data_IF_598164222559
#
_entry.id   IF_598164222559
#
_cell.length_a   1.000
_cell.length_b   1.000
_cell.length_c   1.000
_cell.angle_alpha   90.00
_cell.angle_beta   90.00
_cell.angle_gamma   90.00
#
_symmetry.space_group_name_H-M   'P 1'
#
loop_
_entity.id
_entity.type
_entity.pdbx_description
1 polymer ?
#
# COMPACT_ATOMS: atom_id res chain seq x y z
N UNK A 1 85.03 33.00 -26.83
CA UNK A 1 84.25 32.16 -25.79
C UNK A 1 82.64 31.96 -26.13
N UNK A 2 82.07 30.60 -26.36
CA UNK A 2 80.84 30.48 -26.43
C UNK A 2 79.72 30.31 -25.23
N UNK A 3 79.23 31.58 -25.17
CA UNK A 3 78.27 31.47 -24.03
C UNK A 3 77.41 30.25 -23.23
N UNK A 4 77.44 29.42 -22.63
CA UNK A 4 76.22 28.43 -22.68
C UNK A 4 75.10 28.83 -22.18
N UNK A 5 74.31 29.22 -22.93
CA UNK A 5 72.36 28.89 -22.54
C UNK A 5 72.25 28.19 -21.41
N UNK A 6 71.99 28.52 -20.02
CA UNK A 6 71.32 27.57 -19.61
C UNK A 6 70.19 27.49 -20.30
N UNK A 7 69.91 26.66 -20.84
CA UNK A 7 68.47 25.92 -20.97
C UNK A 7 67.96 25.79 -19.52
N UNK A 8 66.75 26.09 -19.32
CA UNK A 8 66.09 26.12 -18.34
C UNK A 8 65.28 25.35 -18.96
N UNK A 9 65.49 23.89 -18.05
CA UNK A 9 64.73 22.78 -18.13
C UNK A 9 63.15 23.01 -18.18
N UNK A 10 63.01 22.02 -18.93
CA UNK A 10 60.97 22.71 -19.40
C UNK A 10 60.80 21.60 -18.12
N UNK A 11 61.66 20.98 -17.11
CA UNK A 11 60.79 20.44 -16.04
C UNK A 11 60.79 21.13 -15.58
N UNK A 12 59.67 22.35 -15.00
CA UNK A 12 58.40 22.77 -14.49
C UNK A 12 57.04 21.51 -15.08
N UNK A 13 57.61 20.70 -15.49
CA UNK A 13 56.28 19.34 -15.33
C UNK A 13 55.50 19.99 -13.87
N UNK A 14 54.40 20.04 -13.92
CA UNK A 14 53.90 19.95 -12.99
C UNK A 14 53.44 18.77 -12.57
N UNK A 15 54.65 18.12 -11.91
CA UNK A 15 53.71 17.22 -10.78
C UNK A 15 53.01 17.34 -10.01
N UNK A 16 52.65 18.69 -9.54
CA UNK A 16 51.40 18.82 -8.99
C UNK A 16 50.05 18.44 -9.93
N UNK A 17 50.27 18.87 -11.14
CA UNK A 17 48.79 18.60 -12.00
C UNK A 17 49.13 17.03 -12.49
N UNK A 18 50.20 16.05 -11.93
CA UNK A 18 49.78 14.97 -12.32
C UNK A 18 49.24 14.25 -10.93
N UNK A 19 49.97 15.11 -9.63
CA UNK A 19 49.65 14.38 -8.57
C UNK A 19 47.64 14.64 -8.38
N UNK A 20 47.47 15.73 -9.07
CA UNK A 20 46.28 16.08 -8.75
C UNK A 20 45.11 15.65 -9.79
N UNK A 21 45.56 15.53 -11.17
CA UNK A 21 44.82 14.21 -11.76
C UNK A 21 44.65 12.59 -11.60
N UNK A 22 45.84 12.13 -10.64
CA UNK A 22 46.35 11.00 -10.37
C UNK A 22 45.67 10.83 -8.93
N UNK A 23 45.59 12.09 -7.86
CA UNK A 23 44.79 11.84 -6.47
C UNK A 23 43.15 11.71 -7.13
N UNK A 24 42.63 12.63 -8.37
CA UNK A 24 41.47 12.67 -8.39
C UNK A 24 40.75 11.90 -8.93
N UNK A 25 41.64 10.79 -9.86
CA UNK A 25 41.37 9.72 -10.72
C UNK A 25 41.78 8.42 -9.84
N UNK A 26 42.20 8.67 -8.32
CA UNK A 26 42.78 6.94 -7.68
C UNK A 26 42.30 7.19 -6.21
N UNK A 27 40.82 7.65 -6.18
CA UNK A 27 40.59 7.53 -5.19
C UNK A 27 39.27 6.71 -5.14
N UNK A 28 39.25 4.69 -5.48
CA UNK A 28 38.16 4.29 -5.71
C UNK A 28 37.19 4.58 -4.47
N UNK A 29 37.65 4.68 -3.18
CA UNK A 29 36.18 4.74 -2.27
C UNK A 29 35.91 6.08 -2.25
N UNK A 30 36.23 7.00 -2.93
CA UNK A 30 35.74 8.69 -3.33
C UNK A 30 34.36 7.98 -4.19
N UNK A 31 34.84 7.05 -5.29
CA UNK A 31 34.09 7.12 -6.83
C UNK A 31 32.71 5.78 -6.20
N UNK A 32 33.01 4.87 -5.23
CA UNK A 32 31.72 4.25 -5.27
C UNK A 32 31.03 4.51 -3.86
N UNK A 33 31.46 4.95 -3.03
CA UNK A 33 31.16 5.09 -1.53
C UNK A 33 30.57 6.30 -1.36
N UNK A 34 30.73 7.46 -1.42
CA UNK A 34 30.74 8.69 -1.52
C UNK A 34 29.53 9.07 -2.59
N UNK A 35 29.44 8.57 -3.93
CA UNK A 35 28.60 8.80 -4.27
C UNK A 35 27.55 7.82 -4.54
N UNK A 36 27.74 7.28 -3.88
CA UNK A 36 26.37 5.96 -2.99
C UNK A 36 25.75 6.68 -2.08
N UNK A 37 26.79 7.17 -1.35
CA UNK A 37 26.54 7.60 -0.05
C UNK A 37 25.85 9.38 -0.05
N UNK A 38 25.68 9.76 -0.68
CA UNK A 38 25.68 11.21 -0.94
C UNK A 38 23.96 11.48 -1.74
N UNK A 39 23.35 10.24 -2.08
CA UNK A 39 22.08 9.84 -2.53
C UNK A 39 21.65 9.99 -3.53
N UNK A 40 22.68 9.68 -4.30
CA UNK A 40 21.67 8.87 -6.06
C UNK A 40 22.03 7.46 -5.85
N UNK A 41 21.15 6.98 -5.57
CA UNK A 41 19.82 6.17 -5.83
C UNK A 41 19.53 6.23 -6.99
N UNK A 42 20.43 5.39 -8.38
CA UNK A 42 19.35 5.67 -9.50
C UNK A 42 17.66 5.64 -9.52
N UNK A 43 17.34 6.93 -10.69
CA UNK A 43 15.81 6.50 -10.29
C UNK A 43 15.15 5.87 -10.60
N UNK A 44 15.84 4.62 -11.31
CA UNK A 44 15.57 3.11 -12.04
C UNK A 44 15.10 2.21 -10.57
N UNK A 45 15.92 2.27 -9.63
CA UNK A 45 15.53 1.89 -8.25
C UNK A 45 14.30 1.89 -7.53
N UNK A 46 13.93 3.64 -7.48
CA UNK A 46 12.81 4.12 -7.06
C UNK A 46 11.46 3.29 -7.42
N UNK A 47 11.61 3.74 -8.88
CA UNK A 47 10.39 3.55 -10.11
C UNK A 47 10.25 2.03 -9.28
N UNK A 48 11.31 1.07 -9.73
CA UNK A 48 11.29 -0.55 -9.82
C UNK A 48 10.59 -0.83 -8.19
N UNK A 49 10.90 -0.17 -7.15
CA UNK A 49 10.22 -0.36 -5.82
C UNK A 49 8.86 -0.05 -5.56
N UNK A 50 8.69 1.11 -6.43
CA UNK A 50 6.95 1.39 -6.58
C UNK A 50 6.23 0.54 -7.37
N UNK A 51 6.74 0.17 -8.69
CA UNK A 51 5.86 -0.68 -9.39
C UNK A 51 5.71 -1.68 -8.37
N UNK A 52 6.56 -2.38 -7.48
CA UNK A 52 7.00 -3.70 -6.42
C UNK A 52 5.86 -3.58 -5.57
N UNK A 53 5.81 -2.44 -4.70
CA UNK A 53 4.54 -2.06 -3.68
C UNK A 53 3.23 -2.06 -4.87
N UNK A 54 2.90 -0.89 -5.83
CA UNK A 54 1.37 -1.25 -6.70
C UNK A 54 1.06 -2.60 -7.14
N UNK A 55 2.17 -3.32 -7.48
CA UNK A 55 2.09 -5.17 -7.60
C UNK A 55 1.26 -5.88 -6.79
N UNK A 56 1.37 -5.79 -5.29
CA UNK A 56 1.57 -6.88 -4.18
C UNK A 56 0.47 -5.94 -3.26
N UNK A 57 0.28 -4.46 -3.45
CA UNK A 57 -0.69 -3.77 -2.69
C UNK A 57 -1.85 -4.12 -2.93
N UNK A 58 -2.83 -5.14 -2.05
CA UNK A 58 -4.44 -5.20 -2.43
C UNK A 58 -5.28 -4.08 -2.48
N UNK A 59 -4.97 -2.84 -1.85
CA UNK A 59 -5.51 -1.88 -2.26
C UNK A 59 -5.73 -1.18 -3.15
N UNK A 60 -3.93 -1.21 -3.91
CA UNK A 60 -3.69 -0.63 -4.95
C UNK A 60 -4.32 -1.20 -6.12
N UNK A 61 -4.65 -2.87 -5.99
CA UNK A 61 -4.63 -3.27 -7.22
C UNK A 61 -6.32 -3.42 -7.89
N UNK A 62 -7.22 -3.44 -6.64
CA UNK A 62 -8.68 -3.26 -6.70
C UNK A 62 -8.72 -1.42 -6.94
N UNK A 63 -8.46 -0.76 -6.30
CA UNK A 63 -8.67 1.02 -5.98
C UNK A 63 -8.19 1.46 -7.58
N UNK A 64 -8.88 2.69 -7.64
CA UNK A 64 -8.33 3.48 -8.65
C UNK A 64 -7.29 4.17 -8.95
N UNK A 65 -6.09 4.33 -9.72
CA UNK A 65 -5.38 5.45 -9.14
C UNK A 65 -5.35 6.54 -10.10
N UNK A 66 -5.65 7.72 -8.81
CA UNK A 66 -5.33 9.17 -9.29
C UNK A 66 -4.70 9.91 -9.18
N UNK A 67 -4.02 11.01 -10.33
CA UNK A 67 -2.33 11.47 -10.33
C UNK A 67 -3.00 12.62 -9.47
N UNK A 68 -2.10 12.65 -8.26
CA UNK A 68 -1.87 13.57 -7.31
C UNK A 68 -0.32 14.86 -7.57
N UNK A 69 -0.76 15.67 -7.53
CA UNK A 69 0.53 16.73 -7.91
C UNK A 69 1.27 17.41 -6.86
N UNK A 70 0.14 17.15 -5.79
CA UNK A 70 0.19 18.08 -4.16
C UNK A 70 -0.09 17.17 -3.15
N UNK A 71 0.21 17.32 -1.78
CA UNK A 71 0.05 16.42 -0.63
C UNK A 71 -1.47 16.66 -1.10
N UNK A 72 -2.36 17.54 -0.86
CA UNK A 72 -3.52 17.51 -1.13
C UNK A 72 -4.82 17.64 -2.43
N UNK A 73 -5.21 16.90 -3.23
CA UNK A 73 -6.13 16.98 -3.71
C UNK A 73 -7.52 17.13 -3.64
N UNK A 74 -8.13 17.53 -3.93
CA UNK A 74 -9.88 18.06 -4.82
C UNK A 74 -10.26 17.78 -5.46
N UNK A 75 -11.40 16.72 -5.14
CA UNK A 75 -12.69 16.01 -6.04
C UNK A 75 -13.65 16.72 -5.32
N UNK A 76 -14.16 16.70 -7.13
CA UNK A 76 -15.86 17.05 -7.29
C UNK A 76 -16.56 16.39 -8.26
N UNK A 77 -17.26 15.61 -7.39
CA UNK A 77 -18.22 14.45 -7.86
C UNK A 77 -19.74 14.25 -7.96
N UNK A 78 -20.40 14.34 -8.83
CA UNK A 78 -21.90 14.23 -9.14
C UNK A 78 -22.45 13.13 -8.19
N UNK A 79 -23.41 13.59 -7.29
CA UNK A 79 -24.22 12.55 -6.37
C UNK A 79 -25.20 12.62 -6.18
N UNK A 80 -26.04 11.55 -6.68
CA UNK A 80 -27.61 11.66 -7.59
C UNK A 80 -27.53 11.53 -8.57
N UNK A 81 -28.68 10.90 -9.27
CA UNK A 81 -29.18 10.79 -10.62
C UNK A 81 -29.94 12.00 -11.08
N UNK A 82 -29.94 12.24 -12.72
CA UNK A 82 -30.21 13.34 -13.17
C UNK A 82 -31.47 12.88 -13.86
N UNK A 83 -32.72 13.33 -13.26
CA UNK A 83 -34.23 13.36 -13.56
C UNK A 83 -34.08 13.13 -15.04
N UNK A 84 -34.25 12.26 -15.67
CA UNK A 84 -34.93 12.61 -16.95
C UNK A 84 -36.28 12.38 -17.03
N UNK A 85 -36.97 13.04 -17.77
CA UNK A 85 -38.80 13.70 -17.81
C UNK A 85 -39.44 13.30 -19.14
N UNK A 86 -40.69 12.37 -19.39
CA UNK A 86 -41.51 12.27 -20.43
C UNK A 86 -42.12 13.81 -21.11
N UNK A 87 -41.69 14.27 -21.98
CA UNK A 87 -42.33 15.70 -22.21
C UNK A 87 -42.96 15.63 -23.43
N UNK A 88 -44.60 15.72 -23.29
CA UNK A 88 -45.57 15.97 -24.36
C UNK A 88 -45.35 17.25 -25.05
N UNK A 89 -45.92 17.40 -25.99
CA UNK A 89 -45.36 18.20 -27.32
C UNK A 89 -46.32 19.41 -26.71
N UNK A 90 -45.61 20.65 -26.68
CA UNK A 90 -45.61 21.49 -26.53
C UNK A 90 -45.36 21.99 -24.93
N UNK A 91 -45.04 21.29 -24.33
CA UNK A 91 -44.96 21.46 -22.62
C UNK A 91 -43.68 21.55 -22.29
N UNK A 92 -43.31 22.24 -21.18
CA UNK A 92 -41.93 22.58 -20.42
C UNK A 92 -40.82 21.78 -20.22
N UNK A 93 -40.08 21.28 -20.31
CA UNK A 93 -39.10 20.04 -19.82
C UNK A 93 -38.54 20.67 -18.42
N UNK A 94 -38.69 19.86 -17.64
CA UNK A 94 -38.30 20.04 -15.92
C UNK A 94 -37.07 20.01 -16.18
N UNK A 95 -36.81 20.40 -15.38
CA UNK A 95 -34.77 21.28 -15.29
C UNK A 95 -34.42 20.09 -13.98
N UNK A 96 -33.53 19.37 -13.98
CA UNK A 96 -33.04 18.28 -13.23
C UNK A 96 -31.98 19.33 -12.96
N UNK A 97 -31.45 19.36 -11.31
CA UNK A 97 -30.38 19.78 -10.80
C UNK A 97 -29.36 18.53 -10.11
N UNK A 98 -28.01 18.75 -10.34
CA UNK A 98 -27.19 17.77 -10.19
C UNK A 98 -26.29 17.97 -8.41
N UNK A 99 -26.15 17.63 -7.41
CA UNK A 99 -25.82 17.57 -6.18
C UNK A 99 -24.88 17.47 -6.86
N UNK A 100 -23.46 18.33 -6.25
CA UNK A 100 -22.37 18.10 -6.12
C UNK A 100 -21.66 18.45 -4.52
N UNK A 101 -20.58 17.09 -4.86
CA UNK A 101 -19.74 16.80 -3.19
C UNK A 101 -18.58 16.85 -3.73
N UNK A 102 -17.67 17.42 -2.83
CA UNK A 102 -16.31 18.07 -3.12
C UNK A 102 -15.49 16.61 -1.88
N UNK A 103 -14.76 16.25 -2.46
CA UNK A 103 -13.94 15.20 -1.37
C UNK A 103 -11.91 15.68 -1.51
N UNK A 104 -12.32 15.33 -0.60
CA UNK A 104 -10.83 15.60 -0.43
C UNK A 104 -9.33 14.53 -0.05
N UNK A 105 -8.58 14.61 -0.87
CA UNK A 105 -8.12 13.37 -0.52
C UNK A 105 -6.33 13.50 -0.14
N UNK A 106 -6.20 13.36 1.32
CA UNK A 106 -4.56 13.84 1.32
C UNK A 106 -3.42 12.52 1.61
N UNK A 107 -2.07 13.27 0.95
CA UNK A 107 -1.33 11.77 1.24
C UNK A 107 -0.50 12.28 2.42
N UNK A 108 -0.08 11.02 3.27
CA UNK A 108 0.52 10.80 4.32
C UNK A 108 2.18 10.35 4.10
N UNK A 109 3.07 10.73 4.90
CA UNK A 109 4.07 10.13 4.70
C UNK A 109 4.32 8.73 5.17
N UNK A 110 4.85 7.51 4.37
CA UNK A 110 5.02 6.37 4.94
C UNK A 110 6.85 6.31 4.99
N UNK A 111 6.95 5.70 5.33
CA UNK A 111 8.40 5.22 5.36
C UNK A 111 9.07 4.20 6.29
N UNK A 112 10.33 3.66 6.49
CA UNK A 112 10.79 2.61 6.53
C UNK A 112 12.27 3.00 6.78
N UNK A 113 13.02 2.61 7.91
CA UNK A 113 14.78 2.55 7.89
C UNK A 113 15.44 1.46 8.45
N UNK A 114 16.62 0.93 7.36
CA UNK A 114 16.92 -0.03 7.29
C UNK A 114 18.23 -0.35 7.87
N UNK A 115 19.06 -0.69 8.92
CA UNK A 115 20.07 -0.85 9.53
C UNK A 115 20.91 -1.99 8.74
N UNK A 116 22.27 -1.76 8.33
CA UNK A 116 23.43 -2.79 7.67
C UNK A 116 24.47 -2.11 8.43
N UNK A 117 25.57 -3.30 9.19
CA UNK A 117 26.73 -2.92 9.55
C UNK A 117 27.79 -2.89 8.46
N UNK A 118 28.82 -1.93 8.45
CA UNK A 118 29.67 -1.69 7.17
C UNK A 118 30.57 -2.58 6.82
N UNK A 119 30.43 -3.74 7.49
CA UNK A 119 31.46 -5.34 7.04
C UNK A 119 29.99 -5.94 6.20
N UNK A 120 28.89 -6.18 6.58
CA UNK A 120 27.98 -6.50 5.21
C UNK A 120 27.85 -5.83 4.27
N UNK A 121 27.82 -4.57 3.90
CA UNK A 121 28.28 -3.64 2.85
C UNK A 121 29.40 -4.15 2.01
N UNK A 122 30.84 -4.24 2.84
CA UNK A 122 31.73 -4.41 1.71
C UNK A 122 31.79 -5.71 1.03
N UNK A 123 31.42 -6.34 1.27
CA UNK A 123 31.28 -7.44 0.01
C UNK A 123 30.27 -7.55 -0.72
N UNK A 124 29.69 -6.68 -1.19
CA UNK A 124 28.31 -6.00 -2.15
C UNK A 124 27.18 -5.28 -1.56
N UNK A 125 27.41 -4.28 -1.52
CA UNK A 125 26.65 -2.97 -1.19
C UNK A 125 25.37 -3.30 -2.28
N UNK A 126 25.91 -3.47 -3.99
CA UNK A 126 24.91 -3.75 -4.53
C UNK A 126 23.48 -5.28 -4.61
N UNK A 127 24.44 -5.71 -4.24
CA UNK A 127 23.54 -6.93 -3.91
C UNK A 127 22.86 -7.06 -2.90
N UNK A 128 23.64 -6.23 -1.49
CA UNK A 128 22.66 -5.70 -0.33
C UNK A 128 21.26 -5.41 -0.77
N UNK A 129 21.37 -4.43 -1.67
CA UNK A 129 20.07 -3.29 -2.16
C UNK A 129 19.30 -3.91 -2.48
N UNK A 130 19.38 -5.01 -3.43
CA UNK A 130 18.71 -5.71 -4.76
C UNK A 130 17.93 -6.70 -3.84
N UNK A 131 18.99 -7.41 -2.64
CA UNK A 131 17.76 -8.17 -1.93
C UNK A 131 17.05 -7.66 -0.44
N UNK A 132 17.12 -6.45 -0.36
CA UNK A 132 16.69 -6.18 0.95
C UNK A 132 15.49 -4.94 0.01
N UNK A 133 15.23 -4.96 -1.40
CA UNK A 133 13.93 -4.40 -2.20
C UNK A 133 12.69 -4.97 -1.69
N UNK A 134 12.48 -5.97 -2.02
CA UNK A 134 10.96 -6.73 -1.81
C UNK A 134 11.06 -6.71 0.05
N UNK A 135 11.53 -6.65 0.76
CA UNK A 135 11.41 -6.56 1.95
C UNK A 135 10.67 -5.11 2.61
N UNK A 136 11.72 -3.86 1.47
CA UNK A 136 11.30 -2.80 1.86
C UNK A 136 9.62 -2.60 1.05
N UNK A 137 9.45 -3.05 0.13
CA UNK A 137 8.34 -2.69 -0.71
C UNK A 137 7.42 -3.78 -0.08
N UNK A 138 7.40 -4.88 0.44
CA UNK A 138 6.64 -5.97 1.67
C UNK A 138 6.27 -4.52 2.96
N UNK A 139 7.13 -4.38 3.38
CA UNK A 139 6.60 -3.56 4.39
C UNK A 139 6.10 -2.45 4.30
N UNK A 140 6.08 -1.52 3.05
CA UNK A 140 5.46 -0.24 2.52
C UNK A 140 3.93 -0.88 2.61
N UNK A 141 3.63 -1.53 1.62
CA UNK A 141 2.40 -2.19 0.90
C UNK A 141 1.39 -3.06 1.92
N UNK A 142 2.10 -3.46 3.19
CA UNK A 142 1.45 -4.38 4.13
C UNK A 142 0.76 -3.27 5.12
N UNK A 143 1.62 -2.54 5.49
CA UNK A 143 1.34 -0.84 6.19
C UNK A 143 0.30 -0.11 5.77
N UNK A 144 0.64 0.11 4.37
CA UNK A 144 -0.94 0.95 3.73
C UNK A 144 -1.77 0.20 3.66
N UNK A 145 -1.90 -1.57 3.50
CA UNK A 145 -3.37 -1.82 3.20
C UNK A 145 -3.95 -2.21 4.17
N UNK A 146 -2.83 -2.57 5.59
CA UNK A 146 -3.84 -2.37 7.00
C UNK A 146 -4.12 -1.02 7.17
N UNK A 147 -4.11 0.01 7.44
CA UNK A 147 -4.43 1.65 7.42
C UNK A 147 -5.20 1.76 6.26
N UNK A 148 -5.54 1.66 5.06
CA UNK A 148 -6.29 1.50 4.10
C UNK A 148 -7.70 0.75 4.36
N UNK A 149 -7.42 -0.55 4.86
CA UNK A 149 -8.65 -1.56 4.56
C UNK A 149 -8.80 -1.68 5.86
N UNK A 150 -8.15 -2.08 7.10
CA UNK A 150 -8.51 -2.24 8.45
C UNK A 150 -8.18 -1.05 9.11
N UNK A 151 -8.18 -0.21 9.15
CA UNK A 151 -8.08 1.48 9.95
C UNK A 151 -6.97 0.68 11.31
N UNK A 152 -6.03 0.25 10.63
CA UNK A 152 -4.78 0.00 11.84
C UNK A 152 -3.79 1.47 11.36
N UNK A 153 -3.61 1.94 12.52
CA UNK A 153 -2.51 2.94 12.60
C UNK A 153 -3.23 4.18 11.13
N UNK A 154 -4.10 4.18 11.07
CA UNK A 154 -4.57 5.05 10.09
C UNK A 154 -4.63 6.54 9.93
N UNK A 155 -3.55 6.73 9.10
CA UNK A 155 -3.52 8.25 9.04
C UNK A 155 -4.63 9.31 8.03
N UNK A 156 -5.08 8.44 7.53
CA UNK A 156 -6.48 9.06 6.25
C UNK A 156 -7.50 9.51 6.96
N UNK A 157 -8.40 10.13 6.30
CA UNK A 157 -9.59 10.61 6.91
C UNK A 157 -10.83 9.77 7.28
N UNK A 158 -10.66 8.25 6.55
CA UNK A 158 -11.59 7.18 6.25
C UNK A 158 -10.54 5.76 5.71
N UNK A 159 -11.15 4.86 6.36
CA UNK A 159 -10.40 3.56 5.83
C UNK A 159 -11.92 2.51 5.56
N UNK A 160 -11.77 1.82 5.11
CA UNK A 160 -12.89 0.80 4.14
C UNK A 160 -13.39 0.63 5.55
N UNK A 161 -12.70 -0.13 6.42
CA UNK A 161 -13.99 -0.87 7.91
C UNK A 161 -14.51 0.08 8.60
N UNK A 162 -13.69 1.30 7.89
CA UNK A 162 -14.61 2.81 8.53
C UNK A 162 -16.32 2.75 8.11
N UNK A 163 -15.91 2.97 6.81
CA UNK A 163 -16.54 3.51 5.54
C UNK A 163 -17.83 2.36 5.60
N UNK A 164 -17.86 1.27 5.80
CA UNK A 164 -18.86 -0.04 6.05
C UNK A 164 -19.65 0.34 7.17
N UNK A 165 -18.59 0.46 8.45
CA UNK A 165 -19.15 0.60 9.83
C UNK A 165 -20.53 1.87 9.88
N UNK A 166 -19.99 2.93 9.03
CA UNK A 166 -21.00 4.33 8.75
C UNK A 166 -22.38 3.58 8.68
N UNK A 167 -22.52 2.29 7.82
CA UNK A 167 -23.68 2.18 7.22
C UNK A 167 -24.59 1.42 7.63
N UNK A 168 -25.22 1.09 7.91
CA UNK A 168 -26.92 0.89 8.11
C UNK A 168 -26.42 -0.62 7.93
N UNK A 169 -26.79 -1.95 8.53
CA UNK A 169 -26.82 -3.33 8.03
C UNK A 169 -25.96 -3.97 7.21
N UNK A 170 -24.83 -2.81 6.84
CA UNK A 170 -24.10 -3.05 5.94
C UNK A 170 -22.11 -4.42 6.78
N UNK A 171 -22.40 -4.24 8.10
CA UNK A 171 -21.90 -5.47 8.54
C UNK A 171 -22.35 -6.78 9.29
N UNK A 172 -22.30 -7.62 8.59
CA UNK A 172 -23.11 -9.30 8.88
C UNK A 172 -21.73 -9.90 9.77
N UNK A 173 -22.38 -10.70 10.56
CA UNK A 173 -21.78 -11.40 11.45
C UNK A 173 -21.92 -12.52 11.68
N UNK A 174 -21.25 -13.51 11.34
CA UNK A 174 -21.73 -15.06 10.98
C UNK A 174 -20.22 -15.52 10.55
N UNK A 175 -20.54 -16.38 10.41
CA UNK A 175 -19.47 -17.93 9.63
C UNK A 175 -19.47 -17.32 8.17
N UNK A 176 -18.39 -17.96 7.59
CA UNK A 176 -18.38 -17.90 5.92
C UNK A 176 -19.49 -18.90 5.57
N UNK A 177 -20.28 -18.96 4.91
CA UNK A 177 -21.67 -19.49 4.12
C UNK A 177 -22.56 -18.95 3.07
N UNK A 178 -23.06 -19.78 2.36
CA UNK A 178 -24.17 -19.08 1.73
C UNK A 178 -24.68 -18.21 2.20
N UNK A 179 -25.51 -18.51 3.38
CA UNK A 179 -26.44 -17.23 3.72
C UNK A 179 -26.04 -16.15 3.90
N UNK A 180 -24.92 -16.00 4.69
CA UNK A 180 -23.86 -14.87 5.07
C UNK A 180 -23.60 -14.15 3.71
N UNK A 181 -23.02 -14.79 2.54
CA UNK A 181 -22.05 -14.49 1.44
C UNK A 181 -23.63 -13.62 0.56
N UNK A 182 -24.90 -14.40 0.73
CA UNK A 182 -25.91 -13.59 0.06
C UNK A 182 -26.24 -12.26 0.63
N UNK A 183 -26.38 -12.29 1.76
CA UNK A 183 -26.54 -11.12 2.84
C UNK A 183 -25.46 -10.20 2.46
N UNK A 184 -24.40 -10.32 2.54
CA UNK A 184 -23.40 -9.48 2.07
C UNK A 184 -23.28 -8.43 0.73
N UNK A 185 -23.97 -9.46 -0.28
CA UNK A 185 -23.74 -9.14 -2.14
C UNK A 185 -25.27 -7.85 -1.75
N UNK A 186 -26.05 -8.70 -1.12
CA UNK A 186 -27.57 -7.95 -0.73
C UNK A 186 -27.59 -6.68 -0.68
N UNK A 187 -26.69 -6.79 0.89
CA UNK A 187 -26.21 -5.25 1.35
C UNK A 187 -26.06 -3.99 0.43
N UNK A 188 -24.94 -4.59 -0.63
CA UNK A 188 -24.49 -3.52 -1.18
C UNK A 188 -25.74 -3.32 -2.78
N UNK A 189 -26.01 -3.95 -3.22
CA UNK A 189 -27.22 -4.39 -4.30
C UNK A 189 -28.30 -3.73 -3.81
N UNK A 190 -28.94 -3.06 -2.82
CA UNK A 190 -29.76 -3.02 -2.25
C UNK A 190 -29.55 -1.56 -2.25
N UNK A 191 -28.39 -1.17 -2.20
CA UNK A 191 -28.16 0.95 -2.48
C UNK A 191 -27.42 1.33 -4.03
N UNK A 192 -27.95 -0.09 -4.46
CA UNK A 192 -27.77 0.13 -6.10
C UNK A 192 -26.19 -0.07 -6.63
N UNK A 193 -25.55 0.02 -5.75
CA UNK A 193 -24.06 -0.87 -6.69
C UNK A 193 -23.76 -2.27 -6.54
N UNK A 194 -22.70 -2.80 -7.78
CA UNK A 194 -22.54 -4.21 -7.92
C UNK A 194 -21.49 -4.70 -7.57
N UNK A 195 -21.25 -5.88 -6.75
CA UNK A 195 -19.94 -6.27 -6.18
C UNK A 195 -18.75 -6.50 -6.87
N UNK A 196 -17.77 -5.65 -7.17
CA UNK A 196 -16.62 -6.33 -8.24
C UNK A 196 -15.63 -6.95 -7.72
N UNK A 197 -15.30 -7.03 -6.56
CA UNK A 197 -14.38 -8.05 -5.79
C UNK A 197 -14.90 -8.27 -4.57
N UNK A 198 -13.80 -9.15 -4.39
CA UNK A 198 -13.92 -9.20 -2.51
C UNK A 198 -12.58 -9.25 -1.97
N UNK A 199 -12.49 -9.09 -0.70
CA UNK A 199 -11.38 -8.80 -0.03
C UNK A 199 -11.19 -10.04 0.99
N UNK A 200 -10.34 -10.82 1.49
CA UNK A 200 -10.14 -12.23 2.14
C UNK A 200 -9.11 -12.27 2.77
N UNK A 201 -8.66 -12.96 4.01
CA UNK A 201 -7.44 -13.50 4.56
C UNK A 201 -7.27 -14.56 4.06
N UNK A 202 -5.89 -14.49 3.17
CA UNK A 202 -5.59 -15.92 3.10
C UNK A 202 -5.62 -17.29 3.38
N UNK A 203 -5.84 -17.01 4.89
CA UNK A 203 -6.74 -18.08 5.86
C UNK A 203 -7.89 -18.77 5.61
N UNK A 204 -8.47 -17.75 4.94
CA UNK A 204 -9.94 -18.02 4.95
C UNK A 204 -10.32 -18.76 3.56
N UNK A 205 -9.40 -19.78 2.48
CA UNK A 205 -9.59 -20.35 1.85
C UNK A 205 -10.40 -21.85 2.18
N UNK A 206 -10.10 -22.36 3.30
CA UNK A 206 -11.08 -23.23 3.95
C UNK A 206 -12.08 -23.14 4.15
N UNK A 207 -12.54 -22.02 4.57
CA UNK A 207 -14.18 -21.49 4.58
C UNK A 207 -14.49 -20.73 3.72
N UNK A 208 -14.06 -20.47 2.67
CA UNK A 208 -14.69 -19.94 1.53
C UNK A 208 -15.10 -21.37 0.62
N UNK A 209 -14.73 -22.75 1.23
CA UNK A 209 -15.35 -23.65 0.09
C UNK A 209 -16.95 -23.93 0.94
N UNK A 210 -16.76 -23.56 1.91
CA UNK A 210 -18.65 -23.35 2.64
C UNK A 210 -19.55 -23.03 1.66
N UNK A 211 -19.18 -21.94 1.00
CA UNK A 211 -20.04 -21.15 0.44
C UNK A 211 -20.56 -21.67 -0.65
N UNK A 212 -21.99 -22.08 -0.57
CA UNK A 212 -22.67 -23.10 -1.60
C UNK A 212 -23.97 -22.27 -1.77
N UNK A 213 -24.31 -22.06 -3.28
CA UNK A 213 -25.68 -21.61 -3.87
C UNK A 213 -26.78 -23.24 -3.67
N UNK A 214 -27.69 -23.29 -3.22
CA UNK A 214 -28.96 -24.49 -3.03
C UNK A 214 -30.24 -24.26 -2.64
N UNK A 215 -31.19 -24.93 -3.00
CA UNK A 215 -32.43 -24.57 -1.72
C UNK A 215 -32.44 -25.33 -0.79
N UNK A 216 -32.56 -24.42 0.09
CA UNK A 216 -32.58 -24.57 1.93
C UNK A 216 -33.83 -25.17 1.51
N UNK A 217 -34.55 -26.73 2.34
CA UNK A 217 -35.46 -26.98 2.80
C UNK A 217 -35.70 -26.46 4.10
N UNK A 218 -37.07 -26.85 4.57
CA UNK A 218 -37.58 -26.39 5.74
C UNK A 218 -36.43 -27.11 7.49
N UNK A 219 -36.47 -28.54 6.61
CA UNK A 219 -35.34 -29.09 7.71
C UNK A 219 -34.03 -28.84 7.33
N UNK A 220 -33.48 -27.69 6.93
CA UNK A 220 -31.76 -27.09 6.56
C UNK A 220 -31.10 -27.32 5.86
N UNK A 221 -31.29 -28.53 5.25
CA UNK A 221 -31.02 -29.15 4.14
C UNK A 221 -31.00 -28.40 2.83
N UNK A 222 -29.67 -28.41 2.10
CA UNK A 222 -29.42 -27.54 1.32
C UNK A 222 -29.36 -28.59 -0.16
N UNK A 223 -30.60 -28.71 -0.90
CA UNK A 223 -30.68 -29.13 -2.38
C UNK A 223 -29.98 -28.42 -3.64
N UNK A 224 -29.29 -29.44 -4.58
CA UNK A 224 -28.56 -29.16 -5.57
C UNK A 224 -27.46 -27.85 -4.97
N UNK A 225 -26.19 -28.36 -3.94
CA UNK A 225 -25.16 -27.48 -3.92
C UNK A 225 -24.57 -27.48 -4.55
N UNK A 226 -24.37 -26.15 -5.11
CA UNK A 226 -23.55 -25.72 -6.21
C UNK A 226 -22.26 -24.61 -5.40
N UNK A 227 -21.16 -25.28 -5.51
CA UNK A 227 -19.89 -24.28 -5.15
C UNK A 227 -19.40 -23.31 -6.08
N UNK A 228 -19.89 -21.85 -5.08
CA UNK A 228 -19.42 -20.47 -5.86
C UNK A 228 -17.80 -20.08 -5.32
N UNK A 229 -17.07 -20.84 -4.56
CA UNK A 229 -15.64 -20.83 -4.55
C UNK A 229 -14.93 -21.63 -5.45
N UNK A 230 -14.18 -21.13 -6.95
CA UNK A 230 -13.70 -21.25 -7.65
C UNK A 230 -11.94 -21.48 -7.10
N UNK A 231 -11.44 -22.89 -6.54
CA UNK A 231 -10.03 -22.72 -5.72
C UNK A 231 -9.02 -22.44 -6.98
N UNK A 232 -9.13 -23.08 -8.50
CA UNK A 232 -7.85 -22.97 -9.24
C UNK A 232 -7.96 -21.28 -10.01
N UNK A 233 -9.01 -20.61 -10.13
CA UNK A 233 -9.29 -19.05 -10.54
C UNK A 233 -9.42 -18.39 -9.45
N UNK A 234 -8.98 -18.85 -7.46
CA UNK A 234 -9.36 -18.02 -6.56
C UNK A 234 -10.42 -17.29 -6.57
N UNK A 235 -11.37 -17.69 -7.46
CA UNK A 235 -12.79 -16.49 -7.63
C UNK A 235 -14.17 -17.06 -7.12
N UNK A 236 -14.70 -15.74 -6.40
CA UNK A 236 -15.67 -16.38 -5.57
C UNK A 236 -17.27 -15.56 -6.32
N UNK A 237 -17.99 -16.92 -6.93
CA UNK A 237 -19.18 -16.04 -7.53
C UNK A 237 -18.82 -16.01 -9.02
N UNK A 238 -17.55 -16.46 -9.47
CA UNK A 238 -17.20 -15.11 -10.95
C UNK A 238 -15.92 -14.43 -10.59
N UNK A 239 -16.45 -13.50 -9.62
CA UNK A 239 -15.49 -12.50 -9.04
C UNK A 239 -14.14 -12.34 -8.16
N UNK A 240 -13.30 -12.08 -8.33
CA UNK A 240 -11.64 -12.02 -7.96
C UNK A 240 -11.89 -12.02 -6.14
N UNK A 241 -11.07 -12.53 -5.89
CA UNK A 241 -10.97 -12.57 -4.04
C UNK A 241 -9.15 -11.59 -4.10
N UNK A 242 -9.08 -10.62 -3.96
CA UNK A 242 -8.35 -10.22 -3.64
C UNK A 242 -7.61 -10.61 -1.68
N UNK A 243 -6.39 -11.04 -2.08
CA UNK A 243 -5.69 -12.19 -0.86
C UNK A 243 -4.73 -10.95 0.38
N UNK A 244 -5.69 -10.30 1.64
CA UNK A 244 -4.85 -9.81 2.21
C UNK A 244 -3.95 -10.85 3.34
N UNK A 245 -2.53 -10.60 3.34
CA UNK A 245 -1.93 -10.88 4.34
C UNK A 245 -1.29 -10.39 5.01
N UNK A 246 -2.63 -9.88 6.35
CA UNK A 246 -1.97 -9.20 7.54
C UNK A 246 -2.55 -9.97 8.91
N UNK A 247 -1.88 -9.57 9.72
CA UNK A 247 -2.52 -10.44 11.03
C UNK A 247 -3.19 -9.60 11.76
N UNK A 248 -3.63 -8.50 11.45
CA UNK A 248 -4.78 -7.49 12.35
C UNK A 248 -5.98 -8.15 11.37
N UNK A 249 -6.24 -8.88 10.20
CA UNK A 249 -7.24 -9.17 9.83
C UNK A 249 -7.83 -10.01 10.47
N UNK A 250 -8.69 -10.71 11.22
CA UNK A 250 -9.79 -11.88 11.55
C UNK A 250 -9.94 -12.72 10.76
N UNK A 251 -9.59 -13.84 11.70
CA UNK A 251 -9.99 -15.28 10.19
C UNK A 251 -11.43 -15.09 10.27
N UNK A 252 -11.81 -15.27 8.99
CA UNK A 252 -13.23 -14.99 8.99
C UNK A 252 -14.20 -14.01 8.71
N UNK A 253 -13.29 -12.97 8.46
CA UNK A 253 -13.42 -11.77 7.89
C UNK A 253 -13.23 -11.86 6.01
N UNK A 254 -14.23 -11.31 5.36
CA UNK A 254 -14.63 -10.86 3.92
C UNK A 254 -15.04 -9.41 3.52
N UNK A 255 -14.47 -8.63 3.20
CA UNK A 255 -15.39 -7.76 2.73
C UNK A 255 -15.78 -8.46 0.85
N UNK A 256 -17.05 -7.27 0.52
CA UNK A 256 -17.20 -7.07 -0.48
C UNK A 256 -17.74 -5.49 -1.23
N UNK A 257 -17.74 -5.72 -2.68
CA UNK A 257 -18.24 -4.24 -2.58
C UNK A 257 -17.73 -3.95 -4.20
N UNK A 258 -18.39 -2.31 -4.14
CA UNK A 258 -17.44 -1.79 -5.98
C UNK A 258 -16.36 -0.60 -5.85
N UNK A 259 -15.64 -1.71 -5.50
CA UNK A 259 -13.90 -1.04 -5.71
C UNK A 259 -13.45 0.18 -6.57
N UNK A 260 -14.51 0.51 -7.20
CA UNK A 260 -14.23 1.37 -8.24
C UNK A 260 -14.72 2.78 -7.55
N UNK A 261 -15.08 2.41 -6.17
CA UNK A 261 -15.73 3.88 -5.73
C UNK A 261 -13.99 3.81 -4.60
N UNK A 262 -13.14 3.19 -4.32
CA UNK A 262 -11.96 3.57 -3.84
C UNK A 262 -10.67 4.25 -4.58
N UNK A 263 -10.28 5.37 -4.12
CA UNK A 263 -9.04 5.82 -4.88
C UNK A 263 -8.06 6.17 -4.03
N UNK A 264 -7.32 5.68 -4.64
CA UNK A 264 -5.56 6.26 -4.16
C UNK A 264 -4.63 6.92 -5.02
N UNK A 265 -3.36 7.96 -4.54
CA UNK A 265 -2.66 8.66 -5.14
C UNK A 265 -1.12 8.56 -4.13
N UNK A 266 -0.31 8.86 -5.30
CA UNK A 266 0.98 9.04 -5.07
C UNK A 266 1.80 10.01 -5.79
N UNK A 267 1.78 11.27 -4.81
CA UNK A 267 2.09 12.81 -5.08
C UNK A 267 3.94 12.72 -5.57
N UNK A 268 4.25 11.70 -4.57
CA UNK A 268 5.73 12.13 -5.20
C UNK A 268 6.68 10.20 -5.01
N UNK A 269 7.33 10.43 -6.04
CA UNK A 269 8.53 8.96 -5.96
C UNK A 269 8.87 8.73 -4.84
N UNK A 270 9.08 7.53 -4.50
CA UNK A 270 9.85 6.81 -3.20
C UNK A 270 11.08 7.62 -3.52
N UNK A 271 11.55 7.92 -2.37
CA UNK A 271 13.20 8.79 -1.83
C UNK A 271 13.90 8.00 -0.62
N UNK A 272 14.69 7.71 -1.33
CA UNK A 272 15.96 6.96 -0.60
C UNK A 272 17.25 8.02 0.09
N UNK A 273 17.42 7.86 1.27
CA UNK A 273 18.71 8.20 1.31
C UNK A 273 19.34 7.23 2.60
N UNK A 274 20.83 7.44 1.96
CA UNK A 274 21.25 6.31 2.90
C UNK A 274 22.15 7.58 3.72
N UNK A 275 23.03 7.12 4.86
CA UNK A 275 23.63 8.02 5.75
C UNK A 275 24.52 6.51 6.53
N UNK A 276 25.88 6.91 7.05
CA UNK A 276 26.57 6.39 7.78
C UNK A 276 26.76 7.31 9.22
N UNK A 277 25.94 8.74 9.24
CA UNK A 277 26.06 9.59 10.25
C UNK A 277 25.02 10.08 11.02
N UNK A 278 24.69 10.49 11.87
CA UNK A 278 23.73 10.26 13.15
C UNK A 278 23.53 9.29 13.82
N UNK A 279 22.06 9.67 14.76
CA UNK A 279 21.98 8.66 16.04
C UNK A 279 20.33 8.39 15.40
N UNK A 280 20.00 6.94 15.58
CA UNK A 280 18.82 6.38 15.56
C UNK A 280 17.96 6.80 16.69
N UNK A 281 16.71 7.02 16.95
CA UNK A 281 16.38 7.09 18.43
C UNK A 281 15.23 6.24 18.62
N UNK A 282 14.72 5.54 17.11
CA UNK A 282 14.05 4.18 17.63
C UNK A 282 14.44 3.46 17.72
N UNK A 283 15.72 2.80 18.12
CA UNK A 283 16.66 1.82 18.25
C UNK A 283 17.35 1.86 19.24
N UNK A 284 17.19 1.18 20.85
CA UNK A 284 18.43 1.53 21.96
C UNK A 284 19.35 0.57 22.29
N UNK A 285 20.54 0.01 22.57
CA UNK A 285 21.65 -0.92 22.84
C UNK A 285 20.75 -1.23 24.44
N UNK A 286 21.76 -2.30 24.71
CA UNK A 286 21.22 -2.87 25.89
C UNK A 286 21.15 -2.04 27.00
N UNK A 287 21.66 -1.15 27.19
CA UNK A 287 21.96 0.27 28.06
C UNK A 287 21.02 1.00 27.41
N UNK A 288 20.22 1.29 26.81
CA UNK A 288 18.21 1.60 26.58
C UNK A 288 19.44 3.42 25.72
N UNK A 289 20.05 3.22 25.51
CA UNK A 289 20.72 4.31 24.70
C UNK A 289 20.70 4.13 23.28
N UNK A 290 20.37 5.41 22.39
CA UNK A 290 20.02 5.61 21.02
C UNK A 290 21.61 5.05 20.21
N UNK A 291 21.24 4.17 18.99
CA UNK A 291 22.24 3.63 18.79
C UNK A 291 22.89 4.80 17.24
N UNK A 292 24.42 5.37 17.57
CA UNK A 292 24.88 6.11 16.95
C UNK A 292 25.58 5.29 15.92
N UNK A 293 25.30 5.69 14.39
CA UNK A 293 25.68 4.74 13.38
C UNK A 293 27.32 5.00 13.12
N UNK A 294 28.12 6.73 13.91
CA UNK A 294 29.38 6.76 13.54
C UNK A 294 29.78 5.92 14.25
N UNK A 295 29.40 5.27 15.65
CA UNK A 295 30.30 5.14 16.56
C UNK A 295 30.79 3.45 16.60
N UNK A 296 28.87 2.63 15.54
CA UNK A 296 29.13 1.70 15.33
C UNK A 296 29.00 0.89 14.20
N UNK A 297 29.97 1.96 13.23
CA UNK A 297 30.29 1.13 11.89
C UNK A 297 28.98 0.94 10.81
N UNK A 298 28.09 1.56 11.39
CA UNK A 298 26.60 1.26 10.96
C UNK A 298 25.83 2.06 9.71
N UNK A 299 25.51 1.79 8.59
CA UNK A 299 24.82 2.36 7.60
C UNK A 299 23.55 2.29 7.60
N UNK A 300 22.76 3.32 7.37
CA UNK A 300 21.45 3.68 7.62
C UNK A 300 20.70 3.40 6.37
N UNK A 301 19.70 3.16 5.66
CA UNK A 301 18.78 3.47 4.45
C UNK A 301 17.71 3.89 4.70
N UNK A 302 17.06 5.02 4.46
CA UNK A 302 15.84 5.00 4.66
C UNK A 302 14.72 5.53 3.15
N UNK A 303 13.63 4.54 3.18
CA UNK A 303 13.14 4.90 2.12
C UNK A 303 11.35 5.66 2.74
N UNK A 304 11.34 6.51 2.25
CA UNK A 304 10.07 7.13 2.03
C UNK A 304 9.28 7.27 1.29
N UNK A 305 8.17 7.08 1.09
CA UNK A 305 6.71 7.21 -0.24
C UNK A 305 5.69 8.03 0.57
N UNK A 306 5.09 8.89 -0.16
CA UNK A 306 3.97 9.59 0.25
C UNK A 306 2.71 8.95 -0.47
N UNK A 307 1.65 8.13 0.64
CA UNK A 307 0.36 7.76 -0.30
C UNK A 307 -0.90 8.43 0.06
N UNK A 308 -1.77 8.61 -0.25
CA UNK A 308 -3.32 9.35 -0.34
C UNK A 308 -4.35 7.75 -0.30
N UNK A 309 -5.00 8.12 0.26
CA UNK A 309 -6.15 6.75 0.06
C UNK A 309 -7.57 7.92 0.18
N UNK A 310 -8.71 6.99 -0.55
CA UNK A 310 -9.76 7.94 0.24
C UNK A 310 -10.95 7.14 -0.53
N UNK A 311 -11.84 7.06 0.40
CA UNK A 311 -13.39 6.10 -0.07
C UNK A 311 -14.30 7.25 -0.62
N UNK A 312 -14.66 6.89 -1.75
CA UNK A 312 -15.67 8.18 -2.46
C UNK A 312 -17.16 7.98 -1.73
N UNK A 313 -17.98 6.67 -1.88
CA UNK A 313 -19.10 6.49 -1.26
C UNK A 313 -18.65 5.02 -0.24
N UNK A 314 -19.88 5.27 1.21
CA UNK A 314 -19.51 4.13 2.03
C UNK A 314 -20.34 3.02 2.16
N UNK A 315 -22.05 3.66 0.97
CA UNK A 315 -22.49 2.50 0.80
C UNK A 315 -22.41 1.27 -0.44
N UNK A 316 -20.95 1.30 -0.78
CA UNK A 316 -20.77 1.03 -1.98
C UNK A 316 -19.93 -0.76 -1.27
N UNK A 317 -20.02 -0.68 -0.07
CA UNK A 317 -18.79 -1.98 0.42
C UNK A 317 -20.06 -2.36 1.95
N UNK A 318 -19.58 -3.62 1.96
CA UNK A 318 -20.17 -4.41 2.96
C UNK A 318 -19.16 -5.30 3.16
N UNK A 319 -19.22 -5.62 4.98
CA UNK A 319 -18.19 -6.55 5.62
C UNK A 319 -18.66 -7.72 6.57
N UNK A 320 -18.22 -8.97 6.31
CA UNK A 320 -19.04 -10.28 7.07
C UNK A 320 -17.45 -10.12 8.21
N UNK A 321 -18.05 -10.11 9.37
CA UNK A 321 -16.61 -10.81 10.25
C UNK A 321 -17.78 -11.93 11.33
N UNK A 322 -16.57 -12.28 12.05
CA UNK A 322 -16.70 -13.35 12.50
C UNK A 322 -17.23 -13.02 13.73
N UNK A 323 -18.61 -13.95 13.90
CA UNK A 323 -19.77 -13.41 15.55
C UNK A 323 -18.42 -13.64 16.46
N UNK A 324 -18.78 -12.39 17.23
CA UNK A 324 -17.79 -12.13 18.73
C UNK A 324 -18.00 -13.39 19.16
N UNK A 325 -17.01 -14.09 19.68
CA UNK A 325 -17.33 -15.13 21.01
C UNK A 325 -17.93 -14.63 22.11
N UNK A 326 -19.34 -15.24 22.34
CA UNK A 326 -19.67 -14.69 23.56
C UNK A 326 -18.82 -15.68 24.67
N UNK A 327 -17.90 -14.74 25.62
CA UNK A 327 -17.23 -15.63 26.97
C UNK A 327 -17.88 -16.46 27.16
N UNK A 328 -17.30 -17.86 27.38
CA UNK A 328 -18.03 -19.21 27.82
C UNK A 328 -18.55 -18.86 29.26
N UNK A 329 -19.74 -18.25 30.07
CA UNK A 329 -19.74 -18.65 31.22
C UNK A 329 -18.89 -19.62 32.07
N UNK A 330 -17.91 -19.07 32.93
CA UNK A 330 -17.08 -20.10 33.57
C UNK A 330 -18.50 -21.28 34.05
N UNK A 331 -17.77 -22.55 33.63
CA UNK A 331 -18.80 -23.84 34.28
C UNK A 331 -18.83 -23.71 35.61
N UNK A 332 -20.32 -23.78 36.24
CA UNK A 332 -20.27 -23.01 38.00
C UNK A 332 -20.06 -24.86 38.40
N UNK A 333 -19.02 -23.85 39.61
CA UNK A 333 -18.86 -24.55 40.84
C UNK A 333 -19.91 -25.42 41.35
#
# INVERSE_FOLDING_TARGET
MKTYQKMKAPLRLNIQHFAETDSAKFNPDNVVMSNFMEGEIPTQFSDVIVEDVMANSVTMQLAQYEEMTQQKKEFTYLTGPLGAYWVGEGKKIQTSKPTVVKAVMEAHKLGVIVLATREALQYTVRQFFTQMRPHIAKALYTKFDEAAILNVDNPFLQSLDQAVRNVDNHVISGPINGENYFALTDAVNDEGFDVNAFISKKQNKSLLRNVVDGFKQEDGTIVDPTRLYNRNANTLDGLPIAELDSKEMAKGTLYAGDFNYLRYGIPFNLNFKITDTGQISTITDENGDPINLFEREMVAMRATMDVGFMVLKDEAFAKLEPAAETPEAPAGA
#
